data_IF_291871662375
#
_entry.id   IF_291871662375
#
_cell.length_a   1.000
_cell.length_b   1.000
_cell.length_c   1.000
_cell.angle_alpha   90.00
_cell.angle_beta   90.00
_cell.angle_gamma   90.00
#
_symmetry.space_group_name_H-M   'P 1'
#
loop_
_entity.id
_entity.type
_entity.pdbx_description
1 polymer ?
#
# COMPACT_ATOMS: atom_id res chain seq x y z
N UNK A 1 18.20 -80.94 -1.15
CA UNK A 1 19.15 -81.17 -3.04
C UNK A 1 18.01 -79.98 -3.90
N UNK A 2 19.17 -78.97 -4.26
CA UNK A 2 19.00 -78.72 -5.52
C UNK A 2 17.37 -77.67 -5.98
N UNK A 3 17.38 -76.57 -6.00
CA UNK A 3 17.95 -75.90 -6.85
C UNK A 3 16.64 -75.66 -8.29
N UNK A 4 16.25 -75.12 -8.99
CA UNK A 4 16.54 -73.20 -9.15
C UNK A 4 15.48 -72.59 -9.68
N UNK A 5 16.30 -71.01 -10.14
CA UNK A 5 15.47 -69.90 -10.07
C UNK A 5 15.11 -70.16 -11.52
N UNK A 6 13.70 -68.89 -11.89
CA UNK A 6 13.82 -68.01 -13.09
C UNK A 6 13.21 -66.63 -13.14
N UNK A 7 13.47 -65.74 -13.46
CA UNK A 7 13.30 -64.25 -13.08
C UNK A 7 12.22 -63.85 -14.42
N UNK A 8 11.22 -62.84 -14.34
CA UNK A 8 10.85 -61.92 -14.61
C UNK A 8 10.07 -61.75 -16.66
N UNK A 9 9.64 -61.38 -16.90
CA UNK A 9 9.21 -59.63 -16.94
C UNK A 9 8.07 -58.29 -16.54
N UNK A 10 8.06 -57.15 -16.86
CA UNK A 10 7.99 -56.32 -16.76
C UNK A 10 6.52 -55.95 -17.87
N UNK A 11 5.40 -54.83 -18.03
CA UNK A 11 5.49 -53.95 -18.55
C UNK A 11 3.59 -53.43 -18.28
N UNK A 12 3.76 -52.45 -17.77
CA UNK A 12 2.95 -50.87 -18.25
C UNK A 12 1.74 -50.82 -18.77
N UNK A 13 0.87 -49.89 -18.46
CA UNK A 13 -0.04 -48.69 -19.05
C UNK A 13 -0.85 -48.91 -20.26
N UNK A 14 -1.71 -48.57 -20.42
CA UNK A 14 -2.73 -47.64 -20.78
C UNK A 14 -4.13 -48.05 -21.83
N UNK A 15 -5.17 -47.29 -21.58
CA UNK A 15 -6.11 -46.83 -22.48
C UNK A 15 -7.55 -47.38 -22.64
N UNK A 16 -8.47 -46.89 -21.82
CA UNK A 16 -9.42 -45.99 -22.34
C UNK A 16 -11.12 -46.77 -22.45
N UNK A 17 -12.30 -46.09 -22.53
CA UNK A 17 -13.29 -46.27 -22.81
C UNK A 17 -14.74 -46.91 -22.73
N UNK A 18 -15.56 -46.26 -21.82
CA UNK A 18 -16.79 -46.00 -21.31
C UNK A 18 -17.97 -46.91 -21.93
N UNK A 19 -18.77 -46.71 -20.84
CA UNK A 19 -20.20 -47.12 -21.44
C UNK A 19 -21.38 -47.42 -20.33
N UNK A 20 -22.19 -47.43 -19.63
CA UNK A 20 -22.93 -46.14 -19.24
C UNK A 20 -24.35 -46.88 -18.89
N UNK A 21 -25.42 -46.45 -18.42
CA UNK A 21 -26.46 -47.03 -17.74
C UNK A 21 -26.76 -47.48 -16.34
N UNK A 22 -27.26 -47.09 -15.02
CA UNK A 22 -28.35 -46.02 -14.83
C UNK A 22 -28.59 -46.35 -13.74
N UNK A 23 -29.09 -45.32 -12.58
CA UNK A 23 -30.20 -44.99 -11.51
C UNK A 23 -30.24 -43.94 -10.94
N UNK A 24 -31.87 -43.21 -10.79
CA UNK A 24 -31.85 -41.72 -10.84
C UNK A 24 -33.26 -42.07 -9.84
N UNK A 25 -32.93 -41.13 -8.93
CA UNK A 25 -33.66 -40.62 -7.53
C UNK A 25 -33.08 -41.11 -6.23
N UNK A 26 -32.91 -40.23 -5.14
CA UNK A 26 -33.55 -39.36 -4.70
C UNK A 26 -32.86 -37.82 -3.96
N UNK A 27 -33.25 -36.77 -4.83
CA UNK A 27 -33.22 -35.64 -4.18
C UNK A 27 -33.52 -34.95 -2.96
N UNK A 28 -33.06 -34.97 -1.77
CA UNK A 28 -33.84 -33.83 -0.66
C UNK A 28 -33.05 -32.53 -0.93
N UNK A 29 -34.13 -31.97 -1.10
CA UNK A 29 -33.82 -30.14 -0.84
C UNK A 29 -33.46 -29.62 0.22
N UNK A 30 -32.16 -28.87 0.56
CA UNK A 30 -32.05 -28.32 1.61
C UNK A 30 -33.23 -26.65 0.54
N UNK A 31 -34.02 -26.14 1.69
CA UNK A 31 -34.66 -25.15 1.62
C UNK A 31 -33.52 -24.31 1.38
N UNK A 32 -33.38 -23.92 0.00
CA UNK A 32 -32.70 -22.49 0.07
C UNK A 32 -33.64 -21.41 0.06
N UNK A 33 -34.02 -20.80 1.25
CA UNK A 33 -34.30 -19.37 1.11
C UNK A 33 -33.88 -18.15 0.40
N UNK A 34 -34.50 -18.30 -0.60
CA UNK A 34 -34.27 -17.23 -1.34
C UNK A 34 -34.07 -15.99 -0.57
N UNK A 35 -32.30 -15.64 -0.72
CA UNK A 35 -32.27 -14.36 -0.43
C UNK A 35 -33.00 -13.87 -1.85
N UNK A 36 -33.75 -13.15 -1.60
CA UNK A 36 -33.79 -12.35 -3.41
C UNK A 36 -33.28 -10.91 -2.68
N UNK A 37 -32.02 -11.04 -3.00
CA UNK A 37 -31.22 -9.58 -3.37
C UNK A 37 -31.34 -9.14 -4.33
N UNK A 38 -32.54 -8.71 -4.80
CA UNK A 38 -33.31 -7.36 -5.75
C UNK A 38 -32.24 -6.73 -5.08
N UNK A 39 -31.00 -6.50 -5.23
CA UNK A 39 -30.74 -5.22 -4.88
C UNK A 39 -31.03 -4.39 -6.38
N UNK A 40 -32.06 -3.58 -6.74
CA UNK A 40 -32.55 -2.73 -7.43
C UNK A 40 -31.50 -1.11 -7.57
N UNK A 41 -30.75 -1.31 -6.82
CA UNK A 41 -30.08 0.29 -6.08
C UNK A 41 -28.66 0.53 -7.40
N UNK A 42 -28.80 2.00 -7.80
CA UNK A 42 -27.88 2.23 -8.61
C UNK A 42 -26.40 1.70 -8.66
N UNK A 43 -25.83 0.89 -8.85
CA UNK A 43 -23.89 0.30 -8.77
C UNK A 43 -23.22 1.82 -9.11
N UNK A 44 -22.18 1.83 -8.39
CA UNK A 44 -21.20 2.98 -8.81
C UNK A 44 -20.12 2.19 -9.50
N UNK A 45 -19.23 2.53 -10.37
CA UNK A 45 -17.76 1.93 -10.78
C UNK A 45 -16.77 2.48 -9.56
N UNK A 46 -15.76 1.82 -9.54
CA UNK A 46 -14.94 2.34 -8.66
C UNK A 46 -13.00 2.17 -8.94
N UNK A 47 -12.17 2.76 -8.30
CA UNK A 47 -10.89 2.96 -8.53
C UNK A 47 -10.37 2.43 -7.45
N UNK A 48 -9.25 1.65 -7.38
CA UNK A 48 -8.68 1.04 -6.24
C UNK A 48 -6.85 1.25 -6.04
N UNK A 49 -6.56 2.77 -4.82
CA UNK A 49 -5.77 3.36 -5.31
C UNK A 49 -4.60 2.89 -4.15
N UNK A 50 -3.79 2.42 -4.24
CA UNK A 50 -2.61 1.37 -3.57
C UNK A 50 -2.20 1.77 -2.27
N UNK A 51 -1.04 1.31 -1.55
CA UNK A 51 -0.39 2.40 -0.65
C UNK A 51 0.82 1.58 -0.50
N UNK A 52 1.84 2.04 -0.05
CA UNK A 52 3.67 1.85 -0.88
C UNK A 52 3.59 0.43 -0.44
N UNK A 53 4.44 0.34 -1.68
CA UNK A 53 4.57 -1.01 -1.62
C UNK A 53 3.26 -1.81 -2.44
N UNK A 54 2.15 -1.18 -2.69
CA UNK A 54 1.02 -1.94 -2.92
C UNK A 54 0.98 -2.29 -4.63
N UNK A 55 2.16 -2.23 -5.11
CA UNK A 55 2.06 -2.79 -6.43
C UNK A 55 2.81 -3.21 -7.28
N UNK A 56 2.87 -3.95 -8.17
CA UNK A 56 4.35 -4.58 -8.73
C UNK A 56 5.24 -3.68 -9.32
N UNK A 57 6.65 -3.73 -9.72
CA UNK A 57 7.31 -2.77 -10.26
C UNK A 57 8.58 -3.68 -11.10
N UNK A 58 8.70 -3.03 -11.67
CA UNK A 58 9.70 -3.83 -12.83
C UNK A 58 10.69 -2.69 -13.39
N UNK A 59 12.31 -3.26 -13.45
CA UNK A 59 13.20 -2.48 -14.11
C UNK A 59 13.66 -3.12 -15.38
N UNK A 60 13.89 -2.01 -15.90
CA UNK A 60 14.42 -1.90 -17.38
C UNK A 60 15.77 -1.63 -17.65
N UNK A 61 16.81 -2.10 -17.00
CA UNK A 61 18.33 -1.98 -17.21
C UNK A 61 18.72 -0.96 -18.26
N UNK A 62 19.37 0.18 -18.06
CA UNK A 62 20.21 1.24 -19.02
C UNK A 62 21.20 0.60 -19.58
N UNK A 63 21.93 0.09 -19.12
CA UNK A 63 23.63 -0.51 -19.18
C UNK A 63 23.43 -1.60 -20.33
N UNK A 64 22.39 -2.70 -20.51
CA UNK A 64 22.55 -3.78 -21.14
C UNK A 64 21.94 -4.21 -22.17
N UNK A 65 21.96 -2.38 -23.21
CA UNK A 65 20.97 -2.51 -24.26
C UNK A 65 19.17 -2.64 -24.52
N UNK A 66 18.66 -1.99 -25.44
CA UNK A 66 17.41 -2.53 -25.49
C UNK A 66 17.03 -3.51 -25.72
N UNK A 67 17.97 -5.19 -25.81
CA UNK A 67 17.31 -6.51 -26.06
C UNK A 67 16.43 -7.06 -24.27
N UNK A 68 17.15 -6.16 -23.53
CA UNK A 68 16.98 -6.90 -21.97
C UNK A 68 15.54 -6.94 -21.68
N UNK A 69 14.78 -7.75 -21.67
CA UNK A 69 13.71 -8.09 -21.01
C UNK A 69 13.49 -7.56 -19.80
N UNK A 70 11.96 -6.35 -19.09
CA UNK A 70 11.75 -5.84 -18.16
C UNK A 70 11.44 -7.02 -16.85
N UNK A 71 13.00 -6.90 -15.67
CA UNK A 71 12.46 -8.31 -14.80
C UNK A 71 11.42 -7.38 -13.93
N UNK A 72 11.03 -8.32 -12.83
CA UNK A 72 10.27 -7.73 -11.49
C UNK A 72 11.41 -7.33 -10.60
N UNK A 73 11.66 -6.25 -10.39
CA UNK A 73 12.04 -5.32 -9.24
C UNK A 73 11.28 -5.83 -7.89
N UNK A 74 9.93 -5.59 -7.72
CA UNK A 74 9.00 -5.76 -6.37
C UNK A 74 7.72 -6.63 -6.80
N UNK A 75 7.20 -6.85 -6.42
CA UNK A 75 7.60 -8.02 -4.76
C UNK A 75 8.72 -9.15 -5.29
N UNK A 76 10.38 -9.28 -5.03
CA UNK A 76 10.47 -10.38 -5.39
C UNK A 76 11.95 -10.43 -4.64
N UNK A 77 11.61 -11.66 -3.69
CA UNK A 77 12.16 -12.12 -2.74
C UNK A 77 13.72 -12.52 -3.02
N UNK A 78 13.93 -12.88 -3.97
CA UNK A 78 15.01 -13.31 -4.25
C UNK A 78 15.90 -12.33 -4.70
N UNK A 79 15.49 -10.79 -4.88
CA UNK A 79 16.09 -10.14 -4.77
C UNK A 79 16.13 -9.11 -3.46
N UNK A 80 15.28 -9.06 -2.61
CA UNK A 80 15.57 -8.82 -0.99
C UNK A 80 16.43 -9.57 -0.58
N UNK A 81 16.75 -10.69 -0.90
CA UNK A 81 17.58 -11.60 -0.46
C UNK A 81 19.56 -11.34 -0.70
N UNK A 82 19.17 -10.42 -2.03
CA UNK A 82 20.68 -9.92 -2.77
C UNK A 82 21.09 -8.01 -2.37
N UNK A 83 21.87 -7.82 -1.37
CA UNK A 83 21.41 -6.30 -1.33
C UNK A 83 22.05 -5.09 -2.28
N UNK A 84 23.62 -5.38 -2.90
CA UNK A 84 23.83 -4.40 -3.49
C UNK A 84 23.00 -3.96 -4.67
N UNK A 85 23.10 -4.97 -5.74
CA UNK A 85 22.34 -4.39 -7.31
C UNK A 85 21.34 -4.12 -7.01
N UNK A 86 20.55 -4.85 -6.25
CA UNK A 86 18.73 -4.34 -6.87
C UNK A 86 18.64 -2.73 -6.17
N UNK A 87 19.64 -2.42 -4.87
CA UNK A 87 19.16 -1.15 -4.00
C UNK A 87 19.80 -0.11 -5.21
N UNK A 88 20.59 -0.64 -6.15
CA UNK A 88 21.37 0.57 -7.11
C UNK A 88 20.14 0.63 -8.15
N UNK A 89 19.27 -0.27 -8.64
CA UNK A 89 17.99 0.07 -9.33
C UNK A 89 16.66 0.64 -8.57
N UNK A 90 17.15 0.05 -7.42
CA UNK A 90 15.40 0.43 -6.61
C UNK A 90 15.18 2.01 -6.18
N UNK A 91 16.65 2.49 -6.20
CA UNK A 91 16.71 4.18 -5.38
C UNK A 91 16.49 5.17 -6.24
N UNK A 92 15.94 5.89 -5.34
CA UNK A 92 15.64 7.12 -6.28
C UNK A 92 17.26 8.38 -6.16
N UNK A 93 17.55 9.23 -7.21
CA UNK A 93 18.26 10.20 -6.74
C UNK A 93 17.33 11.59 -6.95
N UNK A 94 17.71 12.39 -5.80
CA UNK A 94 17.20 14.00 -5.81
C UNK A 94 18.47 15.01 -6.47
N UNK A 95 17.45 15.88 -6.97
CA UNK A 95 17.91 17.40 -7.77
C UNK A 95 18.56 18.06 -6.36
N UNK A 96 19.87 18.65 -6.25
CA UNK A 96 20.60 19.04 -5.10
C UNK A 96 19.74 20.36 -4.68
N UNK A 97 19.16 20.72 -5.40
CA UNK A 97 18.35 22.56 -5.16
C UNK A 97 16.44 22.57 -5.13
N UNK A 98 16.42 21.45 -6.31
CA UNK A 98 14.68 21.46 -5.84
C UNK A 98 14.24 20.26 -4.88
N UNK A 99 15.49 19.15 -4.87
CA UNK A 99 14.99 17.70 -4.21
C UNK A 99 14.02 17.06 -5.21
N UNK A 100 13.29 17.33 -6.58
CA UNK A 100 12.22 16.51 -7.03
C UNK A 100 13.50 15.11 -7.28
N UNK A 101 12.57 13.91 -7.58
CA UNK A 101 13.37 12.74 -7.64
C UNK A 101 13.48 12.04 -9.24
N UNK A 102 14.02 11.35 -9.66
CA UNK A 102 14.18 10.74 -10.66
C UNK A 102 14.60 9.51 -9.93
N UNK A 103 14.57 8.35 -11.63
CA UNK A 103 15.08 7.01 -11.50
C UNK A 103 16.49 6.99 -11.25
N UNK A 104 17.44 5.79 -10.73
CA UNK A 104 18.92 6.00 -10.96
C UNK A 104 19.34 5.87 -12.32
N UNK A 105 20.38 6.45 -12.56
CA UNK A 105 20.64 5.65 -14.11
C UNK A 105 21.21 4.24 -14.60
N UNK A 106 21.06 3.29 -13.62
CA UNK A 106 20.90 2.06 -13.77
C UNK A 106 19.59 1.56 -14.15
N UNK A 107 18.38 1.98 -14.29
CA UNK A 107 17.11 1.45 -14.62
C UNK A 107 15.76 2.31 -15.17
N UNK A 108 15.41 1.62 -15.84
CA UNK A 108 13.88 2.86 -15.82
C UNK A 108 12.86 1.69 -15.37
N UNK A 109 12.27 1.96 -14.24
CA UNK A 109 11.31 1.77 -13.39
C UNK A 109 10.33 1.54 -13.60
N UNK A 110 8.98 1.04 -14.07
CA UNK A 110 7.42 1.05 -14.36
C UNK A 110 6.61 0.40 -13.39
N UNK A 111 5.62 0.99 -13.16
CA UNK A 111 4.38 0.34 -12.79
C UNK A 111 3.44 -0.15 -13.41
N UNK A 112 3.42 -1.31 -13.10
CA UNK A 112 2.50 -2.04 -14.97
C UNK A 112 0.78 -1.84 -13.96
N UNK A 113 -0.19 -1.81 -15.31
CA UNK A 113 -1.80 -2.51 -14.92
C UNK A 113 -2.12 -0.96 -14.68
N UNK A 114 -1.98 -0.11 -15.13
CA UNK A 114 -2.61 1.35 -15.32
C UNK A 114 -3.52 1.02 -15.70
N UNK A 115 -4.93 1.39 -14.82
CA UNK A 115 -6.38 1.00 -15.40
C UNK A 115 -6.97 -0.57 -14.74
N UNK A 116 -6.33 -1.15 -14.71
CA UNK A 116 -5.79 -3.00 -14.39
C UNK A 116 -6.05 -2.89 -13.48
N UNK A 117 -6.71 -4.01 -12.48
CA UNK A 117 -6.49 -4.20 -11.57
C UNK A 117 -5.37 -5.43 -11.07
N UNK A 118 -5.16 -6.16 -11.95
CA UNK A 118 -4.59 -7.25 -11.12
C UNK A 118 -3.21 -7.12 -10.93
N UNK A 119 -2.27 -5.95 -10.97
CA UNK A 119 -1.29 -5.51 -10.53
C UNK A 119 -1.29 -4.94 -9.21
N UNK A 120 -2.40 -4.72 -8.75
CA UNK A 120 -2.68 -4.21 -6.80
C UNK A 120 -3.34 -5.26 -6.14
N UNK A 121 -3.90 -6.71 -6.84
CA UNK A 121 -4.95 -7.50 -6.89
C UNK A 121 -3.56 -8.32 -5.82
N UNK A 122 -3.02 -8.43 -6.20
CA UNK A 122 -1.27 -9.74 -5.87
C UNK A 122 0.18 -9.21 -6.30
N UNK A 123 0.80 -8.71 -5.07
CA UNK A 123 2.21 -7.72 -5.51
C UNK A 123 3.48 -8.76 -5.68
N UNK A 124 3.23 -10.18 -6.37
CA UNK A 124 3.86 -11.01 -6.53
C UNK A 124 3.67 -12.33 -7.72
N UNK A 125 4.29 -12.67 -8.74
CA UNK A 125 3.98 -13.79 -9.27
C UNK A 125 4.11 -14.95 -9.32
N UNK A 126 4.82 -15.45 -7.91
CA UNK A 126 5.05 -16.41 -7.80
C UNK A 126 5.03 -17.26 -6.25
N UNK A 127 4.96 -16.27 -5.42
CA UNK A 127 3.97 -16.33 -4.01
C UNK A 127 2.97 -15.56 -4.13
N UNK A 128 1.72 -15.38 -3.80
CA UNK A 128 0.50 -14.72 -3.58
C UNK A 128 0.37 -14.67 -2.44
N UNK A 129 1.02 -13.04 -2.94
CA UNK A 129 1.39 -11.96 -1.28
C UNK A 129 0.15 -11.12 -2.13
N UNK A 130 -1.13 -11.44 -1.65
CA UNK A 130 -2.94 -10.47 -1.55
C UNK A 130 -2.33 -8.85 -0.89
N UNK A 131 -3.40 -8.22 -1.71
CA UNK A 131 -3.38 -7.18 -1.39
C UNK A 131 -4.97 -6.17 -1.45
N UNK A 132 -5.09 -6.73 -2.70
CA UNK A 132 -6.68 -6.03 -3.04
C UNK A 132 -7.89 -7.34 -3.50
N UNK A 133 -6.93 -8.46 -3.62
CA UNK A 133 -7.74 -9.50 -4.27
C UNK A 133 -8.57 -10.14 -3.85
N UNK A 134 -9.05 -10.40 -2.54
CA UNK A 134 -10.17 -10.72 -2.08
C UNK A 134 -11.33 -9.64 -2.16
N UNK A 135 -11.11 -8.34 -1.87
CA UNK A 135 -12.49 -6.88 -2.53
C UNK A 135 -12.35 -7.76 -3.89
N UNK A 136 -11.26 -7.61 -4.49
CA UNK A 136 -11.68 -7.46 -6.02
C UNK A 136 -12.79 -9.02 -6.36
N UNK A 137 -12.26 -9.99 -6.13
CA UNK A 137 -12.98 -11.44 -6.11
C UNK A 137 -14.41 -11.39 -6.11
N UNK A 138 -14.52 -10.44 -4.75
CA UNK A 138 -15.93 -10.03 -4.37
C UNK A 138 -17.05 -9.52 -4.74
N UNK A 139 -16.27 -7.99 -5.27
CA UNK A 139 -17.09 -7.39 -6.26
C UNK A 139 -17.20 -7.74 -7.39
N UNK A 140 -16.48 -8.77 -8.54
CA UNK A 140 -17.13 -9.68 -9.48
C UNK A 140 -17.82 -10.31 -9.61
N UNK A 141 -18.62 -10.98 -8.21
CA UNK A 141 -19.56 -11.61 -8.24
C UNK A 141 -20.78 -11.01 -8.49
N UNK A 142 -20.99 -9.42 -8.57
CA UNK A 142 -22.06 -9.07 -9.04
C UNK A 142 -21.16 -8.75 -10.94
N UNK A 143 -22.18 -8.74 -12.06
CA UNK A 143 -21.90 -8.59 -13.27
C UNK A 143 -21.53 -7.28 -13.82
N UNK A 144 -21.80 -6.36 -12.93
CA UNK A 144 -21.47 -4.93 -13.13
C UNK A 144 -19.84 -4.48 -13.10
N UNK A 145 -19.31 -5.28 -12.26
CA UNK A 145 -17.85 -5.23 -11.53
C UNK A 145 -17.14 -6.00 -13.05
N UNK A 146 -16.22 -5.13 -13.68
CA UNK A 146 -15.53 -5.47 -14.78
C UNK A 146 -14.43 -5.00 -14.96
N UNK A 147 -13.43 -5.86 -14.34
CA UNK A 147 -11.92 -5.52 -14.39
C UNK A 147 -11.33 -4.42 -15.93
N UNK A 148 -10.75 -3.40 -15.74
CA UNK A 148 -9.92 -2.26 -16.68
C UNK A 148 -11.62 -2.26 -17.61
N UNK A 149 -12.36 -1.55 -16.28
CA UNK A 149 -13.53 -0.82 -17.07
C UNK A 149 -14.34 -0.40 -16.11
N UNK A 150 -15.68 -0.96 -15.15
CA UNK A 150 -16.33 0.12 -13.82
C UNK A 150 -15.11 -0.74 -12.94
N UNK A 151 -14.43 -1.11 -12.57
CA UNK A 151 -13.38 -1.66 -11.65
C UNK A 151 -11.99 -1.36 -12.25
N UNK A 152 -10.74 -0.64 -11.81
CA UNK A 152 -10.04 -0.16 -12.43
C UNK A 152 -8.44 -0.18 -11.27
N UNK A 153 -7.53 -0.13 -11.24
CA UNK A 153 -6.85 -0.07 -10.34
C UNK A 153 -5.64 1.26 -10.81
N UNK A 154 -4.87 2.02 -10.06
CA UNK A 154 -4.37 3.28 -10.31
C UNK A 154 -3.00 2.68 -9.88
N UNK A 155 -2.46 2.11 -10.31
CA UNK A 155 -0.84 1.53 -9.14
C UNK A 155 0.25 2.92 -10.11
N UNK A 156 0.94 2.97 -9.19
CA UNK A 156 1.80 4.40 -9.15
C UNK A 156 3.03 4.06 -8.70
N UNK A 157 4.36 4.95 -9.09
CA UNK A 157 5.74 4.80 -8.78
C UNK A 157 5.73 5.28 -6.67
N UNK A 158 5.15 4.42 -6.24
CA UNK A 158 4.85 4.55 -4.63
C UNK A 158 6.41 4.68 -4.00
N UNK A 159 7.51 5.20 -4.32
CA UNK A 159 8.42 5.96 -3.89
C UNK A 159 8.36 6.84 -4.39
N UNK A 160 7.57 7.59 -4.53
CA UNK A 160 7.22 8.92 -4.66
C UNK A 160 6.56 9.38 -3.34
N UNK A 161 6.41 10.27 -2.66
CA UNK A 161 5.31 11.30 -2.52
C UNK A 161 4.05 11.83 -3.45
N UNK A 162 3.14 12.34 -3.12
CA UNK A 162 2.16 13.10 -3.67
C UNK A 162 2.56 14.05 -4.97
N UNK A 163 3.51 14.95 -3.92
CA UNK A 163 4.17 16.64 -4.80
C UNK A 163 5.06 16.38 -5.77
N UNK A 164 5.87 14.85 -5.61
CA UNK A 164 7.02 14.68 -6.37
C UNK A 164 6.57 13.40 -7.84
N UNK A 165 5.76 12.95 -7.58
CA UNK A 165 4.72 12.39 -8.54
C UNK A 165 4.03 13.51 -9.50
N UNK A 166 3.86 14.65 -9.66
CA UNK A 166 3.41 15.32 -10.66
C UNK A 166 2.26 14.57 -11.61
N UNK A 167 2.90 13.66 -12.59
CA UNK A 167 2.05 13.02 -13.56
C UNK A 167 0.80 12.58 -13.39
N UNK A 168 0.90 11.54 -11.85
CA UNK A 168 -0.47 11.09 -11.25
C UNK A 168 -1.88 11.84 -10.99
N UNK A 169 -1.60 13.06 -10.83
CA UNK A 169 -2.73 14.13 -10.92
C UNK A 169 -3.57 14.00 -12.50
N UNK A 170 -2.73 14.09 -13.31
CA UNK A 170 -2.92 14.66 -14.62
C UNK A 170 -3.70 13.14 -15.39
N UNK A 171 -2.72 11.97 -14.84
CA UNK A 171 -3.69 10.46 -15.58
C UNK A 171 -4.61 9.81 -14.83
N UNK A 172 -4.61 10.35 -13.32
CA UNK A 172 -5.63 9.76 -12.55
C UNK A 172 -7.30 10.75 -12.65
N UNK A 173 -6.90 12.07 -13.04
CA UNK A 173 -8.39 12.45 -13.56
C UNK A 173 -8.93 11.86 -14.78
N UNK A 174 -7.81 11.22 -16.05
CA UNK A 174 -8.03 10.97 -17.13
C UNK A 174 -8.73 9.57 -16.84
N UNK A 175 -8.06 8.26 -15.77
CA UNK A 175 -8.99 7.67 -15.71
C UNK A 175 -10.13 7.75 -14.78
N UNK A 176 -10.72 8.49 -13.74
CA UNK A 176 -11.84 9.10 -13.05
C UNK A 176 -12.93 8.98 -14.39
N UNK A 177 -12.52 9.96 -15.42
CA UNK A 177 -13.35 10.79 -16.76
C UNK A 177 -13.52 9.19 -17.02
N UNK A 178 -13.04 8.14 -17.94
CA UNK A 178 -12.76 7.15 -18.73
C UNK A 178 -13.62 5.94 -17.35
N UNK A 179 -13.48 5.69 -16.50
CA UNK A 179 -14.28 4.89 -15.08
C UNK A 179 -15.84 5.73 -15.30
N UNK A 180 -16.25 6.85 -15.01
CA UNK A 180 -17.27 7.18 -15.13
C UNK A 180 -17.95 7.14 -16.17
N UNK A 181 -17.82 6.99 -17.19
CA UNK A 181 -18.05 6.86 -18.87
C UNK A 181 -18.71 5.46 -19.00
N UNK A 182 -17.68 4.80 -18.47
CA UNK A 182 -17.92 3.28 -18.71
C UNK A 182 -18.64 2.54 -17.44
N UNK A 183 -18.71 3.42 -16.50
CA UNK A 183 -19.45 3.09 -15.48
C UNK A 183 -21.14 3.42 -15.91
N UNK A 184 -21.59 4.04 -16.58
CA UNK A 184 -23.02 4.22 -17.55
C UNK A 184 -23.22 6.50 -16.98
N UNK A 185 -21.96 6.77 -16.91
CA UNK A 185 -22.25 8.12 -16.39
C UNK A 185 -22.39 8.18 -15.26
N UNK A 186 -22.34 7.31 -14.08
CA UNK A 186 -22.14 7.09 -12.58
C UNK A 186 -20.80 7.61 -11.67
N UNK A 187 -21.23 8.46 -10.95
CA UNK A 187 -19.89 8.85 -10.49
C UNK A 187 -19.26 8.14 -9.31
N UNK A 188 -17.60 8.24 -9.17
CA UNK A 188 -17.28 7.13 -8.64
C UNK A 188 -16.27 7.36 -7.64
N UNK A 189 -16.81 6.25 -7.60
CA UNK A 189 -15.78 5.43 -5.66
C UNK A 189 -14.42 5.48 -5.52
N UNK A 190 -13.43 6.39 -4.74
CA UNK A 190 -12.44 6.09 -5.13
C UNK A 190 -11.76 5.60 -3.77
N UNK A 191 -11.26 4.14 -3.49
CA UNK A 191 -10.28 3.81 -2.61
C UNK A 191 -9.24 3.58 -2.38
N UNK A 192 -8.45 4.77 -1.28
CA UNK A 192 -7.44 4.92 -1.06
C UNK A 192 -7.19 4.28 0.07
N UNK A 193 -5.95 3.11 0.06
CA UNK A 193 -5.36 1.96 1.06
C UNK A 193 -4.01 2.99 1.81
N UNK A 194 -3.70 3.37 2.91
CA UNK A 194 -2.69 3.40 3.09
C UNK A 194 -2.08 4.95 2.70
N UNK A 195 -0.98 5.14 1.79
CA UNK A 195 -0.24 6.23 1.07
C UNK A 195 -1.26 6.64 -0.07
N UNK A 196 -1.53 5.54 -0.68
CA UNK A 196 -2.87 5.83 -1.68
C UNK A 196 -4.13 6.53 -1.17
N UNK A 197 -4.17 6.78 -0.03
CA UNK A 197 -5.07 7.28 0.62
C UNK A 197 -4.82 9.31 0.93
N UNK A 198 -3.49 8.98 1.08
CA UNK A 198 -2.93 10.43 0.99
C UNK A 198 -2.48 11.16 -0.35
N UNK A 199 -2.51 10.26 -1.57
CA UNK A 199 -2.49 10.31 -3.18
C UNK A 199 -3.59 10.73 -3.69
N UNK A 200 -4.69 9.88 -3.13
CA UNK A 200 -6.21 10.53 -3.63
C UNK A 200 -6.16 11.60 -2.78
N UNK A 201 -6.63 12.00 -1.99
CA UNK A 201 -6.50 13.59 -0.78
C UNK A 201 -6.02 14.39 -1.79
N UNK A 202 -4.74 14.37 -1.75
CA UNK A 202 -3.55 15.11 -3.13
C UNK A 202 -4.41 15.14 -4.00
N UNK A 203 -4.74 14.62 -5.39
CA UNK A 203 -5.49 14.36 -6.32
C UNK A 203 -6.71 15.20 -6.14
N UNK A 204 -7.35 14.78 -4.97
CA UNK A 204 -8.83 15.85 -4.82
C UNK A 204 -8.92 17.18 -4.90
N UNK A 205 -8.03 17.54 -3.65
CA UNK A 205 -7.37 19.16 -2.96
C UNK A 205 -7.26 19.59 -4.95
N UNK A 206 -6.19 18.96 -5.68
CA UNK A 206 -6.24 19.80 -6.93
C UNK A 206 -7.50 19.62 -8.06
N UNK A 207 -8.65 19.18 -7.57
CA UNK A 207 -9.83 19.58 -8.53
C UNK A 207 -10.88 20.03 -8.13
N UNK A 208 -11.33 20.74 -9.32
CA UNK A 208 -12.51 21.68 -8.81
C UNK A 208 -13.23 21.48 -8.31
N UNK A 209 -13.94 22.46 -7.31
CA UNK A 209 -15.71 21.78 -7.37
C UNK A 209 -16.77 21.58 -7.90
N UNK A 210 -16.65 21.80 -9.11
CA UNK A 210 -17.50 21.03 -10.01
C UNK A 210 -17.25 20.03 -10.30
N UNK A 211 -15.75 19.40 -10.57
CA UNK A 211 -15.51 18.28 -11.15
C UNK A 211 -15.61 17.27 -10.59
N UNK A 212 -15.75 17.39 -8.62
CA UNK A 212 -15.60 16.79 -7.78
C UNK A 212 -17.29 16.20 -7.41
N UNK A 213 -17.96 17.52 -7.33
CA UNK A 213 -19.35 17.07 -7.31
C UNK A 213 -20.22 15.97 -8.87
N UNK A 214 -19.72 16.42 -9.77
CA UNK A 214 -19.71 15.46 -11.06
C UNK A 214 -19.22 14.04 -11.35
N UNK A 215 -17.98 13.80 -11.19
CA UNK A 215 -17.42 12.82 -10.84
C UNK A 215 -17.19 11.85 -10.18
N UNK A 216 -16.66 12.16 -8.96
CA UNK A 216 -16.72 11.51 -7.09
C UNK A 216 -18.01 11.36 -6.75
N UNK A 217 -18.05 9.68 -6.43
CA UNK A 217 -19.38 9.39 -5.93
C UNK A 217 -18.81 9.55 -4.23
N UNK A 218 -17.83 9.09 -3.19
CA UNK A 218 -16.98 8.99 -2.51
C UNK A 218 -16.10 8.48 -1.97
N UNK A 219 -14.93 9.19 -1.27
CA UNK A 219 -13.45 8.73 -1.21
C UNK A 219 -14.01 8.15 0.45
N UNK A 220 -13.30 6.65 -0.10
CA UNK A 220 -13.33 5.78 0.90
C UNK A 220 -11.22 5.91 1.26
N UNK A 221 -11.76 6.59 2.40
CA UNK A 221 -10.23 6.54 3.01
C UNK A 221 -9.49 5.57 3.89
N UNK A 222 -8.97 4.83 3.44
CA UNK A 222 -8.95 3.12 4.54
C UNK A 222 -7.07 3.44 5.19
N UNK A 223 -7.33 2.91 6.34
CA UNK A 223 -6.18 3.15 6.93
C UNK A 223 -4.79 4.14 6.73
N UNK A 224 -5.54 5.65 6.72
CA UNK A 224 -4.60 6.76 6.11
C UNK A 224 -3.67 7.24 7.35
N UNK A 225 -2.43 7.38 6.74
CA UNK A 225 -1.50 7.73 7.81
C UNK A 225 -0.95 9.39 7.61
N UNK A 226 -2.64 10.05 7.79
CA UNK A 226 -2.82 11.31 7.85
C UNK A 226 -2.09 12.39 8.32
N UNK A 227 -1.44 11.74 9.63
CA UNK A 227 0.01 11.89 10.21
C UNK A 227 1.02 11.70 10.08
N UNK A 228 1.26 10.71 9.57
CA UNK A 228 2.35 10.13 9.36
C UNK A 228 2.40 9.18 10.56
N UNK A 229 3.40 8.15 10.32
CA UNK A 229 3.88 7.21 11.56
C UNK A 229 4.97 7.34 11.96
N UNK A 230 5.09 6.72 13.25
CA UNK A 230 6.93 6.92 14.12
C UNK A 230 7.37 5.27 13.78
N UNK A 231 6.75 4.64 12.60
CA UNK A 231 7.81 3.73 12.38
C UNK A 231 8.53 4.46 11.33
N UNK A 232 8.39 5.15 10.29
CA UNK A 232 8.40 5.98 9.45
C UNK A 232 9.79 6.46 9.79
N UNK A 233 10.30 7.14 10.94
CA UNK A 233 11.39 7.12 11.84
C UNK A 233 12.25 6.59 12.09
N UNK A 234 11.77 5.02 12.27
CA UNK A 234 12.47 3.94 12.73
C UNK A 234 13.49 3.49 11.12
N UNK A 235 12.37 3.47 9.84
CA UNK A 235 13.01 2.92 8.69
C UNK A 235 13.58 4.16 8.12
N UNK A 236 13.81 5.49 8.83
CA UNK A 236 14.47 6.38 8.09
C UNK A 236 16.07 6.65 8.92
N UNK A 237 16.37 5.94 10.12
CA UNK A 237 17.15 5.86 11.25
C UNK A 237 17.93 4.73 11.24
N UNK A 238 17.37 3.92 12.11
CA UNK A 238 18.06 2.53 11.88
C UNK A 238 17.95 0.94 10.83
N UNK A 239 16.93 1.74 9.80
CA UNK A 239 16.48 0.81 8.81
C UNK A 239 15.00 0.12 9.09
N UNK A 240 14.27 -0.74 8.47
CA UNK A 240 13.48 -1.42 8.35
C UNK A 240 13.62 -2.99 7.53
N UNK A 241 13.65 -3.78 8.00
CA UNK A 241 13.83 -4.97 7.04
C UNK A 241 12.39 -5.38 6.50
N UNK A 242 11.60 -4.41 6.55
CA UNK A 242 10.28 -4.97 5.26
C UNK A 242 9.99 -5.73 5.14
N UNK A 243 9.72 -6.68 6.59
CA UNK A 243 9.58 -7.93 6.62
C UNK A 243 10.24 -9.01 5.62
N UNK A 244 11.35 -8.79 5.81
CA UNK A 244 11.97 -9.82 5.71
C UNK A 244 13.71 -10.19 6.43
N UNK A 245 13.60 -11.29 7.46
CA UNK A 245 14.21 -10.85 8.78
C UNK A 245 15.43 -11.50 8.46
N UNK A 246 15.85 -11.65 7.27
CA UNK A 246 17.62 -11.83 6.96
C UNK A 246 18.33 -11.66 6.79
N UNK A 247 18.04 -10.16 6.46
CA UNK A 247 19.77 -9.12 6.64
C UNK A 247 19.05 -7.96 7.37
N UNK A 248 20.53 -7.62 7.31
CA UNK A 248 20.89 -6.37 8.43
C UNK A 248 19.99 -5.40 8.30
N UNK A 249 18.96 -4.54 8.36
CA UNK A 249 18.02 -3.39 8.28
C UNK A 249 18.76 -2.46 8.02
N UNK A 250 20.11 -2.01 8.38
CA UNK A 250 20.90 -0.73 7.75
C UNK A 250 20.83 -0.27 6.40
N UNK A 251 21.02 -1.73 5.72
CA UNK A 251 21.08 -2.05 3.99
C UNK A 251 20.23 -1.68 3.28
N UNK A 252 19.01 -1.83 3.68
CA UNK A 252 17.76 -1.08 3.22
C UNK A 252 17.45 0.38 3.77
N UNK A 253 17.87 0.83 4.65
CA UNK A 253 17.56 2.40 4.93
C UNK A 253 18.40 2.99 4.04
N UNK A 254 19.26 3.02 3.09
CA UNK A 254 19.81 3.48 2.30
C UNK A 254 19.30 3.84 1.19
N UNK A 255 18.04 3.05 0.74
CA UNK A 255 17.22 3.11 -0.12
C UNK A 255 15.75 3.61 0.26
N UNK A 256 15.43 3.32 1.41
CA UNK A 256 13.97 4.34 2.15
C UNK A 256 14.47 5.27 1.93
N UNK A 257 15.55 5.63 2.35
CA UNK A 257 15.85 7.35 2.66
C UNK A 257 15.93 8.28 1.02
N UNK A 258 15.89 7.38 0.03
CA UNK A 258 15.33 8.12 -1.28
C UNK A 258 14.42 7.95 -1.58
N UNK A 259 13.78 7.43 -0.64
CA UNK A 259 11.83 7.12 -1.27
C UNK A 259 11.01 8.75 -0.69
N UNK A 260 10.64 9.10 -1.54
CA UNK A 260 9.91 10.70 -0.63
C UNK A 260 8.76 10.43 -0.26
N UNK A 261 8.32 9.43 -0.55
CA UNK A 261 6.83 9.18 0.41
C UNK A 261 7.21 8.04 2.01
N UNK A 262 8.16 7.64 1.59
CA UNK A 262 8.55 7.34 3.15
C UNK A 262 8.74 8.59 4.29
N UNK A 263 9.73 9.70 3.47
CA UNK A 263 9.61 11.08 4.47
C UNK A 263 8.34 11.79 3.93
N UNK A 264 7.11 11.46 3.45
CA UNK A 264 5.95 11.92 3.65
C UNK A 264 5.12 11.80 5.01
N UNK A 265 5.45 10.08 5.00
CA UNK A 265 4.56 10.10 6.44
C UNK A 265 5.48 9.66 7.56
N UNK A 266 6.43 10.81 7.74
CA UNK A 266 6.91 11.05 9.34
C UNK A 266 5.90 11.65 9.68
N UNK A 267 6.09 11.42 11.26
CA UNK A 267 5.16 12.31 11.85
C UNK A 267 5.02 13.98 12.24
N UNK A 268 3.59 14.47 11.39
CA UNK A 268 3.11 15.79 11.27
C UNK A 268 3.72 16.73 12.48
N UNK A 269 4.07 17.62 12.54
CA UNK A 269 4.25 18.78 13.60
C UNK A 269 2.98 19.47 14.18
N UNK A 270 2.68 19.49 13.24
CA UNK A 270 1.03 20.26 13.77
C UNK A 270 0.22 19.55 14.37
N UNK A 271 -0.08 18.07 14.09
CA UNK A 271 -1.07 17.14 14.81
C UNK A 271 0.51 16.91 16.22
N UNK A 272 1.75 16.38 16.17
CA UNK A 272 2.24 16.13 17.27
C UNK A 272 2.52 17.39 18.16
N UNK A 273 3.06 17.38 19.59
CA UNK A 273 3.14 18.56 20.28
C UNK A 273 4.76 18.05 20.54
N UNK A 274 5.06 19.46 20.56
CA UNK A 274 6.60 19.65 21.47
C UNK A 274 7.01 19.44 22.91
N UNK A 275 6.16 18.85 23.20
CA UNK A 275 6.63 18.01 24.76
C UNK A 275 6.61 16.93 24.43
N UNK A 276 6.43 16.15 23.26
CA UNK A 276 6.59 14.38 22.97
C UNK A 276 7.60 14.06 21.93
N UNK A 277 8.11 13.34 23.20
CA UNK A 277 9.45 12.68 23.16
C UNK A 277 9.10 11.34 21.79
N UNK A 278 9.72 11.54 20.93
CA UNK A 278 9.18 10.24 19.74
C UNK A 278 10.81 9.65 19.85
N UNK A 279 12.05 10.09 20.24
CA UNK A 279 13.47 9.36 20.05
C UNK A 279 14.11 9.65 20.99
N UNK A 280 14.06 8.60 21.93
CA UNK A 280 15.15 8.82 22.98
C UNK A 280 16.79 8.34 22.28
N UNK A 281 17.97 9.56 23.17
CA UNK A 281 19.09 8.16 22.63
C UNK A 281 19.85 8.90 24.01
N UNK A 282 21.19 8.19 24.61
CA UNK A 282 22.41 8.37 25.64
C UNK A 282 22.33 9.79 25.79
N UNK A 283 21.98 10.57 24.62
CA UNK A 283 22.95 11.85 24.73
C UNK A 283 21.41 13.36 24.58
N UNK A 284 20.53 12.71 24.01
CA UNK A 284 19.36 13.58 23.45
C UNK A 284 18.11 13.08 23.11
N UNK A 285 17.20 13.70 23.14
CA UNK A 285 15.46 13.50 23.05
C UNK A 285 14.84 14.47 22.12
N UNK A 286 14.76 13.60 21.35
CA UNK A 286 13.88 14.67 19.84
C UNK A 286 12.44 14.14 19.96
N UNK A 287 11.90 15.35 19.78
CA UNK A 287 10.41 15.53 19.02
C UNK A 287 10.22 15.92 17.76
N UNK A 288 9.33 15.77 17.28
CA UNK A 288 9.15 16.38 16.09
C UNK A 288 8.98 18.13 15.39
N UNK A 289 9.49 18.65 16.78
CA UNK A 289 10.53 19.97 16.43
C UNK A 289 11.72 19.97 16.69
N UNK A 290 11.97 18.81 16.75
CA UNK A 290 13.72 18.73 16.51
C UNK A 290 14.54 18.16 15.64
N UNK A 291 13.52 18.07 14.10
CA UNK A 291 13.54 17.31 13.20
C UNK A 291 15.06 17.98 12.26
N UNK A 292 15.29 19.27 12.24
CA UNK A 292 16.32 19.77 11.87
C UNK A 292 18.32 19.16 12.44
N UNK A 293 17.95 18.90 13.41
CA UNK A 293 19.15 18.35 14.50
C UNK A 293 19.04 16.99 14.42
N UNK A 294 17.76 16.03 14.74
CA UNK A 294 17.91 14.78 14.29
C UNK A 294 18.07 14.25 13.33
N UNK A 295 17.92 15.49 12.17
CA UNK A 295 18.22 14.22 10.88
C UNK A 295 19.70 14.99 10.68
N UNK A 296 20.10 15.76 11.03
CA UNK A 296 21.94 16.27 11.11
C UNK A 296 22.30 14.79 11.93
N UNK A 297 21.99 14.84 13.46
CA UNK A 297 22.75 13.92 13.97
C UNK A 297 22.59 12.71 13.58
N UNK A 298 21.78 12.32 12.63
CA UNK A 298 21.18 10.71 11.94
C UNK A 298 22.28 10.76 10.57
N UNK A 299 22.91 11.84 10.21
CA UNK A 299 23.69 11.86 8.91
C UNK A 299 22.79 11.70 7.74
N UNK A 300 21.40 12.01 7.80
CA UNK A 300 20.71 12.46 6.57
C UNK A 300 19.95 14.00 6.71
N UNK A 301 20.87 14.73 6.67
CA UNK A 301 19.74 15.90 6.69
C UNK A 301 19.07 16.32 5.17
N UNK A 302 18.88 15.88 4.28
CA UNK A 302 18.17 15.50 2.90
C UNK A 302 17.08 15.47 3.34
N UNK A 303 16.70 14.25 4.17
CA UNK A 303 15.15 13.78 4.56
C UNK A 303 14.30 14.96 4.96
N UNK A 304 15.04 16.01 6.18
CA UNK A 304 14.39 17.16 6.58
C UNK A 304 13.78 18.24 4.93
N UNK A 305 15.08 18.40 4.70
CA UNK A 305 14.23 18.88 3.47
C UNK A 305 13.43 18.72 2.10
N UNK A 306 13.60 17.51 2.28
CA UNK A 306 12.27 16.32 1.53
C UNK A 306 11.28 16.83 2.36
N UNK A 307 11.50 16.63 3.41
CA UNK A 307 9.84 16.67 4.33
C UNK A 307 9.17 17.96 4.21
N UNK A 308 10.04 19.00 4.65
CA UNK A 308 9.48 20.51 4.75
C UNK A 308 9.05 20.86 2.90
N UNK A 309 9.60 20.36 2.50
CA UNK A 309 8.99 20.42 1.16
C UNK A 309 7.68 19.79 0.66
N UNK A 310 7.89 18.75 1.09
CA UNK A 310 5.79 18.16 0.59
C UNK A 310 5.27 19.03 1.85
N UNK A 311 5.55 19.08 3.15
CA UNK A 311 4.40 19.58 3.70
C UNK A 311 4.14 21.27 3.30
N UNK A 312 5.30 21.45 2.86
CA UNK A 312 4.98 23.19 1.63
C UNK A 312 4.22 22.82 0.74
N UNK A 313 3.77 22.22 -0.01
CA UNK A 313 2.76 21.22 -1.30
C UNK A 313 1.75 21.33 -0.61
N UNK A 314 1.74 19.97 0.19
CA UNK A 314 0.63 19.73 1.27
C UNK A 314 0.20 19.53 2.04
N UNK A 315 -0.90 20.11 2.74
CA UNK A 315 -1.08 19.46 4.14
C UNK A 315 -2.49 18.34 4.29
N UNK A 316 -1.86 17.03 4.64
CA UNK A 316 -2.69 15.98 4.79
C UNK A 316 -3.42 16.13 6.08
N UNK A 317 -3.86 17.07 6.74
CA UNK A 317 -4.39 17.44 7.86
C UNK A 317 -5.87 17.74 7.47
N UNK A 318 -6.14 18.45 6.44
CA UNK A 318 -7.26 19.26 6.15
C UNK A 318 -7.90 18.39 5.19
N UNK A 319 -9.54 18.52 5.57
CA UNK A 319 -10.32 17.83 4.81
C UNK A 319 -10.09 18.02 3.44
N UNK A 320 -10.45 16.85 2.13
CA UNK A 320 -10.94 17.53 1.00
C UNK A 320 -12.28 18.08 0.27
N UNK A 321 -12.56 19.48 0.37
CA UNK A 321 -13.11 20.62 0.26
C UNK A 321 -14.05 19.61 -0.82
N UNK A 322 -15.33 20.16 -0.94
CA UNK A 322 -16.62 19.77 -2.23
C UNK A 322 -16.97 18.02 -2.37
N UNK A 323 -16.07 16.84 -1.62
CA UNK A 323 -16.12 16.06 -2.03
C UNK A 323 -17.08 15.75 -1.10
N UNK A 324 -18.28 14.46 -2.61
CA UNK A 324 -19.87 14.80 -1.54
C UNK A 324 -19.90 13.75 -0.34
N UNK A 325 -19.65 12.56 -0.34
CA UNK A 325 -18.99 11.90 0.82
C UNK A 325 -17.46 11.26 0.97
N UNK A 326 -17.04 11.62 2.21
CA UNK A 326 -16.08 11.20 2.62
C UNK A 326 -16.24 10.15 3.98
N UNK A 327 -15.04 9.29 3.59
CA UNK A 327 -15.47 7.57 4.54
C UNK A 327 -13.89 7.72 5.12
N UNK A 328 -13.75 8.05 6.33
CA UNK A 328 -12.84 7.62 7.59
C UNK A 328 -12.60 6.21 8.10
N UNK A 329 -11.98 5.45 7.28
CA UNK A 329 -12.38 4.09 7.87
C UNK A 329 -10.53 3.34 8.33
N UNK A 330 -10.64 3.08 9.80
CA UNK A 330 -9.32 2.74 10.27
C UNK A 330 -9.45 1.74 11.09
N UNK A 331 -8.39 0.55 11.40
CA UNK A 331 -8.22 -0.07 12.06
C UNK A 331 -7.64 0.49 13.96
N UNK A 332 -7.90 -0.02 14.69
CA UNK A 332 -7.50 0.51 16.52
C UNK A 332 -7.34 -0.73 17.17
N UNK A 333 -6.73 -0.79 18.25
CA UNK A 333 -6.89 -1.44 19.58
C UNK A 333 -5.38 -2.66 19.06
N UNK A 334 -4.44 -2.09 18.28
CA UNK A 334 -3.17 -3.07 17.93
C UNK A 334 -2.03 -2.36 18.31
N UNK A 335 -0.60 -2.65 18.66
CA UNK A 335 0.47 -2.52 18.94
C UNK A 335 0.75 -1.63 18.05
N UNK A 336 1.11 -0.26 17.72
CA UNK A 336 2.14 0.64 16.48
C UNK A 336 3.06 0.86 17.53
N UNK A 337 3.69 1.60 16.89
CA UNK A 337 5.42 2.27 17.53
C UNK A 337 4.65 3.79 17.63
N UNK A 338 5.13 3.99 18.94
CA UNK A 338 5.02 5.34 19.75
C UNK A 338 6.30 6.23 19.72
N UNK A 339 7.21 5.79 20.00
CA UNK A 339 8.81 6.00 20.70
C UNK A 339 9.72 4.99 20.94
N UNK A 340 10.40 5.77 20.33
CA UNK A 340 11.75 4.73 20.28
C UNK A 340 13.11 5.06 21.05
N UNK A 341 13.87 4.05 21.69
CA UNK A 341 14.83 4.30 23.05
C UNK A 341 16.38 3.57 21.88
N UNK A 342 17.30 4.59 22.03
CA UNK A 342 18.34 4.13 21.77
C UNK A 342 19.15 4.13 22.52
N UNK A 343 20.24 3.29 22.90
CA UNK A 343 21.01 2.90 23.80
C UNK A 343 22.35 3.42 23.86
N UNK A 344 23.14 3.18 24.81
CA UNK A 344 24.74 3.85 24.77
C UNK A 344 25.25 2.71 24.20
N UNK A 345 26.35 3.20 23.22
CA UNK A 345 27.11 2.17 22.22
C UNK A 345 27.81 1.64 23.48
N UNK A 346 28.13 -0.05 22.98
CA UNK A 346 29.14 -0.74 24.19
C UNK A 346 30.01 -1.66 22.99
N UNK A 347 30.72 -3.13 23.12
CA UNK A 347 31.31 -3.26 22.54
C UNK A 347 30.72 -4.34 21.86
N UNK A 348 28.58 -4.28 21.87
CA UNK A 348 28.08 -5.10 21.05
C UNK A 348 27.24 -4.43 20.65
N UNK A 349 26.72 -2.99 20.52
CA UNK A 349 25.79 -1.80 20.19
C UNK A 349 26.37 -1.01 19.90
N UNK A 350 26.33 -0.74 18.41
CA UNK A 350 26.53 0.54 17.51
C UNK A 350 26.01 1.31 18.22
N UNK A 351 26.80 2.68 17.80
CA UNK A 351 26.26 3.91 17.89
C UNK A 351 24.55 4.52 17.49
N UNK A 352 23.75 5.12 17.64
CA UNK A 352 22.92 5.66 17.07
C UNK A 352 23.93 6.83 15.69
N UNK A 353 22.93 6.67 14.69
CA UNK A 353 22.06 5.68 14.02
C UNK A 353 21.74 4.35 13.95
N UNK A 354 22.94 3.69 14.23
CA UNK A 354 23.20 2.61 13.63
C UNK A 354 22.44 0.97 14.13
N UNK A 355 21.81 1.38 15.13
CA UNK A 355 21.57 0.00 15.96
C UNK A 355 19.98 -0.15 15.79
N UNK A 356 19.66 -1.41 16.21
CA UNK A 356 17.93 -0.99 16.13
C UNK A 356 17.47 -1.05 17.84
N UNK A 357 16.52 -0.22 18.02
CA UNK A 357 16.18 0.89 19.42
C UNK A 357 14.93 -0.28 19.65
N UNK A 358 15.11 0.01 21.34
CA UNK A 358 13.95 -0.50 21.44
C UNK A 358 12.40 0.01 21.54
N UNK A 359 11.32 -0.53 21.15
CA UNK A 359 10.22 0.48 20.87
C UNK A 359 9.35 -0.09 21.94
N UNK A 360 8.86 1.33 22.22
CA UNK A 360 7.57 1.56 22.84
C UNK A 360 6.06 1.27 21.95
N UNK A 361 4.95 0.89 22.20
CA UNK A 361 4.01 1.11 21.66
C UNK A 361 2.85 1.24 22.08
N UNK A 362 2.14 1.94 21.37
CA UNK A 362 0.74 2.87 21.66
C UNK A 362 0.12 2.25 20.60
N UNK A 363 -1.63 2.72 20.57
CA UNK A 363 -2.64 1.98 20.06
C UNK A 363 -2.41 2.59 18.59
N UNK A 364 -3.32 2.37 17.68
CA UNK A 364 -3.32 2.18 16.27
C UNK A 364 -3.56 0.86 15.47
N UNK A 365 -3.11 0.53 14.11
CA UNK A 365 -3.42 -0.73 13.38
C UNK A 365 -2.01 -1.32 13.13
N UNK A 366 -1.03 -1.47 14.25
CA UNK A 366 0.34 -2.42 14.05
C UNK A 366 1.31 -1.49 12.93
N UNK A 367 0.50 -0.75 12.45
CA UNK A 367 1.50 0.23 11.63
C UNK A 367 1.73 1.66 12.16
N UNK A 368 0.69 2.48 12.22
CA UNK A 368 0.27 3.85 11.92
C UNK A 368 -0.69 3.96 12.98
N UNK A 369 0.18 5.31 14.16
CA UNK A 369 -0.53 5.70 15.15
C UNK A 369 -2.01 5.73 15.18
N UNK A 370 -3.06 5.53 16.43
CA UNK A 370 -4.49 5.78 16.27
C UNK A 370 -4.92 7.48 15.83
N UNK A 371 -3.99 8.24 16.56
CA UNK A 371 -4.00 9.39 16.43
C UNK A 371 -3.57 10.44 14.81
N UNK A 372 -3.11 9.60 14.33
CA UNK A 372 -3.05 9.72 13.25
C UNK A 372 -4.03 9.45 12.02
N UNK A 373 -4.45 7.97 12.39
CA UNK A 373 -5.37 7.73 12.00
C UNK A 373 -7.01 8.57 11.84
N UNK A 374 -6.71 8.38 12.98
CA UNK A 374 -8.45 9.72 13.39
C UNK A 374 -8.48 10.90 12.95
N UNK A 375 -7.14 11.38 12.24
CA UNK A 375 -7.38 12.80 11.96
C UNK A 375 -8.63 13.16 11.19
N UNK A 376 -9.09 12.79 9.91
CA UNK A 376 -10.19 12.50 9.40
C UNK A 376 -11.50 12.52 10.01
N UNK A 377 -11.37 12.10 11.62
CA UNK A 377 -12.21 12.21 12.10
C UNK A 377 -13.10 13.58 12.78
N UNK A 378 -12.28 14.44 12.23
CA UNK A 378 -12.42 15.76 12.85
C UNK A 378 -12.94 16.93 11.30
N UNK A 379 -12.96 16.10 10.15
CA UNK A 379 -13.22 16.38 9.05
C UNK A 379 -14.80 16.64 8.84
N UNK A 380 -15.40 18.23 8.88
CA UNK A 380 -16.98 18.16 9.09
C UNK A 380 -18.10 17.61 8.29
N UNK A 381 -17.46 16.52 7.22
CA UNK A 381 -18.40 15.41 6.74
C UNK A 381 -18.26 13.86 6.72
N UNK A 382 -17.19 13.99 6.77
CA UNK A 382 -16.55 12.37 7.49
C UNK A 382 -17.30 11.42 8.07
N UNK A 383 -18.01 10.00 7.61
CA UNK A 383 -18.39 9.01 7.99
C UNK A 383 -17.18 8.38 8.64
N UNK A 384 -17.24 7.67 9.52
CA UNK A 384 -15.92 7.38 10.90
C UNK A 384 -16.52 6.14 10.90
N UNK A 385 -15.73 4.79 10.34
CA UNK A 385 -15.98 3.41 10.26
C UNK A 385 -14.69 3.07 10.71
N UNK A 386 -15.04 2.57 12.10
CA UNK A 386 -13.77 2.11 13.09
C UNK A 386 -13.92 0.52 13.13
N UNK A 387 -12.82 -0.18 12.55
CA UNK A 387 -13.05 -1.74 12.58
C UNK A 387 -11.62 -2.34 13.85
N UNK A 388 -12.31 -2.29 15.22
CA UNK A 388 -11.74 -2.91 16.06
C UNK A 388 -10.81 -3.82 15.79
N UNK A 389 -9.53 -4.46 16.24
CA UNK A 389 -8.48 -5.24 15.70
C UNK A 389 -8.14 -5.65 14.44
N UNK A 390 -8.04 -4.77 13.88
CA UNK A 390 -8.07 -4.74 11.75
C UNK A 390 -6.52 -3.96 12.21
N UNK A 391 -5.79 -4.84 11.35
CA UNK A 391 -4.58 -4.75 10.68
C UNK A 391 -4.22 -3.93 9.74
N UNK A 392 -3.05 -3.09 9.84
CA UNK A 392 -3.15 -2.11 8.80
C UNK A 392 -3.17 -2.65 7.42
N UNK A 393 -3.20 -3.35 6.69
CA UNK A 393 -3.20 -3.87 5.45
C UNK A 393 -3.95 -5.14 5.57
N UNK A 394 -4.23 -6.33 6.43
CA UNK A 394 -5.12 -7.64 6.37
C UNK A 394 -6.72 -6.47 6.47
N UNK A 395 -7.08 -5.29 6.97
CA UNK A 395 -8.42 -5.01 6.99
C UNK A 395 -9.24 -4.83 5.58
N UNK A 396 -7.94 -5.19 4.33
CA UNK A 396 -8.66 -4.97 2.64
C UNK A 396 -9.07 -6.51 2.80
N UNK A 397 -8.75 -7.51 3.23
CA UNK A 397 -9.13 -8.74 3.03
C UNK A 397 -10.44 -9.25 4.08
N UNK A 398 -10.68 -8.64 4.60
CA UNK A 398 -11.66 -8.81 6.19
C UNK A 398 -13.35 -8.73 5.74
N UNK A 399 -13.44 -9.54 5.97
CA UNK A 399 -15.34 -9.84 5.30
C UNK A 399 -15.98 -8.58 6.16
N UNK A 400 -16.06 -7.94 7.25
CA UNK A 400 -16.39 -6.90 7.39
C UNK A 400 -16.27 -5.42 6.50
N UNK A 401 -14.85 -5.57 6.19
CA UNK A 401 -14.93 -4.26 5.81
C UNK A 401 -15.24 -4.71 4.36
N UNK A 402 -14.92 -5.91 3.39
CA UNK A 402 -15.60 -5.67 2.05
C UNK A 402 -17.00 -6.11 2.08
N UNK A 403 -17.53 -6.56 3.34
CA UNK A 403 -19.47 -6.46 3.43
C UNK A 403 -19.87 -4.41 3.48
N UNK A 404 -18.71 -3.90 4.12
CA UNK A 404 -19.24 -2.66 4.05
C UNK A 404 -19.33 -1.41 2.72
N UNK A 405 -17.97 -1.75 2.06
CA UNK A 405 -17.55 -1.66 0.56
C UNK A 405 -18.76 -2.27 -0.18
N UNK A 406 -19.28 -3.64 -0.42
CA UNK A 406 -20.25 -4.04 -0.81
C UNK A 406 -21.77 -3.41 -1.02
N UNK A 407 -21.94 -3.07 0.41
CA UNK A 407 -23.48 -2.29 0.90
C UNK A 407 -23.24 -0.75 0.73
N UNK A 408 -22.16 0.16 0.73
CA UNK A 408 -22.25 0.98 0.28
C UNK A 408 -21.94 1.30 -1.57
N UNK A 409 -21.38 -0.16 -1.82
CA UNK A 409 -21.73 0.08 -3.49
C UNK A 409 -23.07 -0.44 -4.31
N UNK A 410 -24.06 -0.93 -3.13
CA UNK A 410 -25.70 -1.30 -3.35
C UNK A 410 -25.25 -2.68 -4.02
N UNK A 411 -24.45 -3.47 -3.43
CA UNK A 411 -24.27 -5.04 -3.87
C UNK A 411 -24.70 -5.91 -2.75
#
# INVERSE_FOLDING_TARGET
>A
MCCNTFKMPHSILLVQYILLCSITLVYTIPMLTLVNNNHTGIKYPIILIPGLGGSQAYCKPKDVGSSFAPFNLWINFFHMLLPNKVFDYFRLQHDPYTYESHDSNECDVTFPGWGDTWSVEYLSQHISFEYFGSLVSELMKDKFYVRNFTMRGAPYDFRKSPDDNKQFVVKFKSLVEETYTNGLDRPVVLLGHSLGSLYTLYFLKNQTKHWKQKYIKSFLSVSAPLGGTVNALISVTSGDNLGVFIQNPSLYRDVIRTMTSVIAVLPNPKLWSKDEILIVTPFKNYTVHDYPEYFSDSNYLTGYKLFTRYLSAFDPLEAPEHVPEVYCIYGSGLLSVEQVIYKSPSLFISSFPNQSPRIIYGDGDGTVNLRSLKVCTKWPTAKVVEFITSEHRPILSEKRFIDFVKQHMNI
#
